data_IF_106098141109
#
_entry.id   IF_106098141109
#
_cell.length_a   1.000
_cell.length_b   1.000
_cell.length_c   1.000
_cell.angle_alpha   90.00
_cell.angle_beta   90.00
_cell.angle_gamma   90.00
#
_symmetry.space_group_name_H-M   'P 1'
#
loop_
_entity.id
_entity.type
_entity.pdbx_description
1 polymer ?
#
# COMPACT_ATOMS: atom_id res chain seq x y z
N UNK A 1 5.19 30.16 21.45
CA UNK A 1 6.25 29.52 21.59
C UNK A 1 6.51 28.77 20.45
N UNK A 2 7.79 28.39 19.81
CA UNK A 2 7.77 27.72 18.68
C UNK A 2 8.64 26.04 19.08
N UNK A 3 8.06 24.96 18.13
CA UNK A 3 9.36 23.96 18.53
C UNK A 3 9.42 23.43 16.92
N UNK A 4 10.78 22.24 16.51
CA UNK A 4 10.66 21.30 15.75
C UNK A 4 11.22 20.09 16.09
N UNK A 5 10.26 19.20 15.35
CA UNK A 5 10.19 17.96 15.39
C UNK A 5 10.59 17.44 14.13
N UNK A 6 11.82 16.41 13.92
CA UNK A 6 12.08 15.64 12.75
C UNK A 6 12.30 14.02 13.07
N UNK A 7 11.75 13.40 12.36
CA UNK A 7 12.17 11.98 12.47
C UNK A 7 12.79 11.32 10.56
N UNK A 8 13.59 10.33 10.95
CA UNK A 8 13.73 9.93 9.63
C UNK A 8 12.70 8.85 9.32
N UNK A 9 12.39 8.71 8.01
CA UNK A 9 11.72 7.42 7.31
C UNK A 9 11.76 5.64 7.31
N UNK A 10 11.45 4.85 7.59
CA UNK A 10 12.11 3.55 7.80
C UNK A 10 12.83 2.96 6.33
N UNK A 11 13.16 2.02 6.64
CA UNK A 11 13.72 1.42 5.39
C UNK A 11 12.78 -0.11 5.26
N UNK A 12 13.04 -0.82 4.65
CA UNK A 12 11.92 -1.88 3.83
C UNK A 12 12.24 -2.40 2.34
N UNK A 13 11.38 -2.97 2.05
CA UNK A 13 10.77 -3.93 0.77
C UNK A 13 9.65 -4.51 0.78
N UNK A 14 8.60 -3.72 0.47
CA UNK A 14 7.22 -4.59 0.34
C UNK A 14 7.27 -5.09 -0.70
N UNK A 15 6.31 -6.12 -0.95
CA UNK A 15 5.52 -6.83 -2.59
C UNK A 15 4.26 -6.48 -2.27
N UNK A 16 3.77 -6.28 -3.68
CA UNK A 16 2.16 -6.09 -4.05
C UNK A 16 2.19 -7.13 -5.19
N UNK A 17 0.83 -7.54 -4.88
CA UNK A 17 0.49 -8.73 -6.28
C UNK A 17 -0.72 -8.62 -6.97
N UNK A 18 -0.73 -8.40 -8.28
CA UNK A 18 -1.69 -7.90 -8.94
C UNK A 18 -2.57 -8.92 -9.36
N UNK A 19 -3.98 -9.42 -9.41
CA UNK A 19 -4.57 -9.40 -10.05
C UNK A 19 -5.68 -9.04 -11.14
N UNK A 20 -5.48 -8.99 -12.61
CA UNK A 20 -6.91 -8.39 -13.61
C UNK A 20 -7.91 -9.61 -13.33
N UNK A 21 -9.03 -9.24 -13.15
CA UNK A 21 -10.34 -9.71 -13.15
C UNK A 21 -11.08 -9.64 -14.36
N UNK A 22 -12.00 -10.42 -15.29
CA UNK A 22 -12.67 -10.68 -16.11
C UNK A 22 -13.44 -9.68 -16.31
N UNK A 23 -13.83 -8.60 -15.45
CA UNK A 23 -14.45 -7.57 -15.52
C UNK A 23 -13.66 -6.24 -15.37
N UNK A 24 -12.63 -6.85 -15.63
CA UNK A 24 -11.60 -5.32 -15.85
C UNK A 24 -11.42 -4.78 -14.53
N UNK A 25 -11.49 -5.33 -12.95
CA UNK A 25 -11.11 -5.20 -11.97
C UNK A 25 -9.85 -5.12 -11.79
N UNK A 26 -9.06 -4.04 -10.95
CA UNK A 26 -7.50 -4.58 -10.87
C UNK A 26 -8.18 -4.99 -9.20
N UNK A 27 -7.25 -6.01 -8.73
CA UNK A 27 -7.19 -6.42 -7.03
C UNK A 27 -5.56 -6.20 -7.19
N UNK A 28 -5.42 -5.49 -6.23
CA UNK A 28 -4.17 -5.01 -5.45
C UNK A 28 -3.59 -5.82 -4.52
N UNK A 29 -2.81 -6.88 -4.57
CA UNK A 29 -2.80 -7.46 -2.80
C UNK A 29 -1.56 -7.56 -2.19
N UNK A 30 -2.17 -7.31 -1.29
CA UNK A 30 -1.13 -6.85 -0.02
C UNK A 30 -1.06 -7.27 1.16
N UNK A 31 0.37 -7.61 2.20
CA UNK A 31 0.07 -8.21 3.63
C UNK A 31 -0.20 -7.19 4.77
N UNK A 32 0.53 -5.68 3.94
CA UNK A 32 0.23 -4.56 4.94
C UNK A 32 -1.29 -4.37 5.33
N UNK A 33 -1.41 -4.16 6.39
CA UNK A 33 -1.84 -4.03 7.21
C UNK A 33 -2.50 -2.13 7.27
N UNK A 34 -3.80 -2.08 7.14
CA UNK A 34 -4.32 -0.40 7.64
C UNK A 34 -4.89 -0.20 8.36
N UNK A 35 -4.12 0.62 9.88
CA UNK A 35 -4.41 0.75 10.92
C UNK A 35 -5.00 2.18 11.08
N UNK A 36 -5.84 2.69 10.16
CA UNK A 36 -6.10 3.94 10.55
C UNK A 36 -4.94 5.10 9.32
N UNK A 37 -3.85 4.35 8.81
CA UNK A 37 -2.38 5.16 8.30
C UNK A 37 -3.00 5.49 6.42
N UNK A 38 -3.80 4.96 6.33
CA UNK A 38 -4.07 5.39 4.70
C UNK A 38 -3.36 3.76 3.65
N UNK A 39 -2.70 3.33 4.55
CA UNK A 39 -1.98 2.65 3.36
C UNK A 39 -2.83 1.89 2.42
N UNK A 40 -4.37 1.74 2.53
CA UNK A 40 -4.66 1.05 1.42
C UNK A 40 -5.03 1.76 0.25
N UNK A 41 -5.63 3.21 0.44
CA UNK A 41 -5.77 4.05 -0.25
C UNK A 41 -4.70 4.57 -0.88
N UNK A 42 -3.65 4.60 -0.38
CA UNK A 42 -2.00 4.94 -1.18
C UNK A 42 -1.71 3.35 -1.96
N UNK A 43 -1.86 2.93 -1.88
CA UNK A 43 -1.54 1.21 -2.98
C UNK A 43 -2.72 1.42 -4.05
N UNK A 44 -3.70 1.68 -3.28
CA UNK A 44 -5.14 2.27 -4.63
C UNK A 44 -4.41 3.09 -5.24
N UNK A 45 -3.99 4.34 -5.52
CA UNK A 45 -3.46 5.34 -5.83
C UNK A 45 -2.11 5.01 -6.59
N UNK A 46 -1.18 4.52 -5.74
CA UNK A 46 0.28 4.14 -6.75
C UNK A 46 -0.18 2.70 -7.97
N UNK A 47 -1.67 1.79 -7.50
CA UNK A 47 -1.38 1.04 -8.80
C UNK A 47 -2.02 1.56 -10.00
N UNK A 48 -3.21 2.37 -9.37
CA UNK A 48 -4.01 3.25 -10.58
C UNK A 48 -3.20 4.15 -11.67
N UNK A 49 -2.31 4.88 -10.73
CA UNK A 49 -1.44 5.97 -11.35
C UNK A 49 -0.30 5.33 -12.36
N UNK A 50 0.16 3.97 -11.53
CA UNK A 50 1.07 2.86 -12.38
C UNK A 50 0.76 2.38 -13.46
N UNK A 51 -0.71 2.29 -13.66
CA UNK A 51 -1.19 0.89 -14.80
C UNK A 51 -2.21 2.30 -15.56
N UNK A 52 -2.09 3.66 -15.20
CA UNK A 52 -2.90 4.73 -16.16
C UNK A 52 -4.80 4.21 -16.26
N UNK A 53 -4.96 4.00 -15.16
CA UNK A 53 -6.56 3.37 -15.32
C UNK A 53 -7.62 4.41 -13.82
N UNK A 54 -8.62 4.65 -14.05
CA UNK A 54 -9.37 5.18 -12.88
C UNK A 54 -8.92 4.38 -11.20
N UNK A 55 -8.87 5.53 -10.47
CA UNK A 55 -8.67 3.97 -8.74
C UNK A 55 -9.84 3.56 -8.81
N UNK A 56 -11.46 3.79 -8.88
CA UNK A 56 -12.36 2.95 -9.14
C UNK A 56 -11.96 1.28 -9.10
N UNK A 57 -11.45 1.35 -10.43
CA UNK A 57 -10.94 0.06 -10.96
C UNK A 57 -10.06 -1.07 -10.12
N UNK A 58 -9.52 -0.13 -9.37
CA UNK A 58 -8.16 -0.47 -8.55
C UNK A 58 -9.42 -1.08 -7.04
N UNK A 59 -9.49 -2.93 -6.81
CA UNK A 59 -9.63 -2.67 -5.42
C UNK A 59 -8.27 -3.12 -4.40
N UNK A 60 -8.62 -2.52 -3.11
CA UNK A 60 -7.17 -3.48 -2.16
C UNK A 60 -7.38 -4.51 -1.98
N UNK A 61 -6.90 -5.77 -1.30
CA UNK A 61 -7.14 -6.64 -0.38
C UNK A 61 -5.86 -6.68 -0.17
N UNK A 62 -5.74 -7.16 1.26
CA UNK A 62 -5.40 -7.38 2.77
C UNK A 62 -5.39 -8.91 2.75
N UNK A 63 -4.24 -9.30 2.52
CA UNK A 63 -4.48 -10.83 3.00
C UNK A 63 -3.48 -11.47 4.21
N UNK A 64 -3.58 -12.83 4.88
CA UNK A 64 -2.89 -12.52 6.00
C UNK A 64 -1.69 -13.21 6.06
N UNK A 65 -0.93 -14.27 6.49
CA UNK A 65 0.22 -14.67 6.19
C UNK A 65 0.72 -15.48 4.89
N UNK A 66 -0.49 -15.61 4.27
CA UNK A 66 -0.34 -15.94 3.01
C UNK A 66 0.18 -15.18 1.55
N UNK A 67 -0.29 -13.61 1.93
CA UNK A 67 -0.36 -12.87 1.60
C UNK A 67 1.47 -12.03 0.98
N UNK A 68 1.46 -11.65 -0.05
CA UNK A 68 2.78 -11.08 -0.51
C UNK A 68 3.56 -10.61 0.53
N UNK A 69 5.33 -10.56 1.04
CA UNK A 69 5.92 -10.07 1.87
C UNK A 69 5.53 -8.85 2.04
N UNK A 70 5.98 -7.85 3.48
CA UNK A 70 5.68 -6.75 3.58
C UNK A 70 6.35 -6.82 5.19
N UNK A 71 7.93 -6.08 5.85
CA UNK A 71 7.84 -5.89 7.14
C UNK A 71 7.48 -5.32 7.99
N UNK A 72 5.69 -5.21 7.58
CA UNK A 72 5.05 -4.42 8.52
C UNK A 72 4.78 -3.08 8.99
N UNK A 73 4.29 -2.77 9.68
CA UNK A 73 3.74 -1.02 10.01
C UNK A 73 4.60 -0.49 10.61
N UNK A 74 5.63 0.13 10.66
CA UNK A 74 6.14 0.70 11.74
C UNK A 74 7.30 2.24 11.47
N UNK A 75 7.59 3.16 12.05
CA UNK A 75 8.86 3.54 11.82
C UNK A 75 8.17 4.45 10.35
N UNK A 76 7.48 4.68 10.26
CA UNK A 76 6.33 5.76 8.71
C UNK A 76 6.99 5.35 7.80
N UNK A 77 7.66 3.97 7.55
CA UNK A 77 8.17 3.22 6.12
C UNK A 77 7.70 3.04 5.29
N UNK A 78 5.94 2.95 5.27
CA UNK A 78 4.89 2.10 4.26
C UNK A 78 4.80 3.07 3.43
N UNK A 79 4.69 4.22 3.26
CA UNK A 79 4.79 5.06 1.98
C UNK A 79 6.50 4.81 1.23
N UNK A 80 7.10 4.96 1.61
CA UNK A 80 8.69 5.05 0.80
C UNK A 80 9.33 3.34 0.63
N UNK A 81 8.40 2.18 1.12
CA UNK A 81 9.21 0.97 0.94
C UNK A 81 8.54 0.15 -0.19
#
# INVERSE_FOLDING_TARGET
>A
GFALGVRHVGRGSTTISLRLGRDGTIEARTGVGDQGGGQHTLIQRIVAATLGVDPVTVRVRRLSTEGPQDPGIGGSRVTPV
#
